data_IF_717182073476
#
_entry.id   IF_717182073476
#
_cell.length_a   1.000
_cell.length_b   1.000
_cell.length_c   1.000
_cell.angle_alpha   90.00
_cell.angle_beta   90.00
_cell.angle_gamma   90.00
#
_symmetry.space_group_name_H-M   'P 1'
#
loop_
_entity.id
_entity.type
_entity.pdbx_description
1 polymer ?
#
# COMPACT_ATOMS: atom_id res chain seq x y z
N UNK A 1 22.07 5.70 7.27
CA UNK A 1 21.47 6.03 7.44
C UNK A 1 21.85 6.92 8.90
N UNK A 2 21.18 8.26 8.80
CA UNK A 2 22.06 9.15 10.48
C UNK A 2 20.60 8.86 10.84
N UNK A 3 21.02 8.53 12.53
CA UNK A 3 19.77 8.80 13.26
C UNK A 3 20.11 9.18 14.94
N UNK A 4 19.39 9.78 15.37
CA UNK A 4 19.60 10.31 16.90
C UNK A 4 18.52 9.20 17.88
N UNK A 5 18.70 8.87 18.84
CA UNK A 5 17.94 8.25 20.02
C UNK A 5 17.76 9.61 21.50
N UNK A 6 15.98 9.84 21.79
CA UNK A 6 15.92 10.84 22.57
C UNK A 6 14.76 9.85 23.40
N UNK A 7 15.15 10.37 24.60
CA UNK A 7 14.08 9.99 25.57
C UNK A 7 12.37 11.03 25.51
N UNK A 8 11.39 10.30 25.19
CA UNK A 8 10.06 11.00 24.75
C UNK A 8 9.13 10.54 26.02
N UNK A 9 8.32 11.29 26.54
CA UNK A 9 7.14 11.18 27.23
C UNK A 9 6.23 11.69 27.06
N UNK A 10 5.60 11.63 26.05
CA UNK A 10 4.09 11.94 25.73
C UNK A 10 2.79 11.98 26.45
N UNK A 11 2.39 12.89 27.26
CA UNK A 11 0.86 12.39 28.03
C UNK A 11 1.46 11.31 29.40
N UNK A 12 2.55 11.26 29.78
CA UNK A 12 3.17 10.52 31.11
C UNK A 12 3.20 9.05 30.17
N UNK A 13 3.41 9.05 28.57
CA UNK A 13 3.94 7.62 28.54
C UNK A 13 5.42 7.45 28.07
N UNK A 14 6.31 6.60 29.21
CA UNK A 14 7.75 6.75 28.76
C UNK A 14 8.04 5.92 27.02
N UNK A 15 8.25 7.04 26.51
CA UNK A 15 8.80 5.88 24.93
C UNK A 15 10.09 6.70 24.49
N UNK A 16 10.87 5.65 23.25
CA UNK A 16 12.00 6.03 23.07
C UNK A 16 11.34 6.86 21.48
N UNK A 17 12.15 8.16 21.28
CA UNK A 17 11.89 8.53 19.91
C UNK A 17 13.63 8.62 19.28
N UNK A 18 12.98 7.80 18.09
CA UNK A 18 14.25 7.42 17.11
C UNK A 18 13.63 8.32 15.94
N UNK A 19 14.83 9.88 15.66
CA UNK A 19 14.94 10.34 14.37
C UNK A 19 15.68 9.84 13.38
N UNK A 20 15.25 9.46 12.28
CA UNK A 20 16.31 9.01 11.20
C UNK A 20 16.45 10.48 9.88
N UNK A 21 17.65 10.52 9.70
CA UNK A 21 17.90 11.26 8.54
C UNK A 21 18.41 10.43 7.12
N UNK A 22 17.73 10.91 5.67
CA UNK A 22 17.93 10.28 4.66
C UNK A 22 18.72 11.78 3.84
N UNK A 23 19.59 11.79 3.23
CA UNK A 23 19.63 13.01 2.48
C UNK A 23 18.72 12.69 1.05
N UNK A 24 18.47 11.73 0.51
CA UNK A 24 17.48 11.29 -0.50
C UNK A 24 16.45 11.82 -0.60
N UNK A 25 15.80 11.33 0.96
CA UNK A 25 14.14 11.93 1.17
C UNK A 25 14.30 13.26 1.35
N UNK A 26 15.62 14.15 1.67
CA UNK A 26 15.07 15.46 1.95
C UNK A 26 15.35 16.39 0.50
N UNK A 27 16.36 15.36 -0.57
CA UNK A 27 16.18 16.02 -1.52
C UNK A 27 14.75 16.02 -2.38
N UNK A 28 14.03 14.87 -2.30
CA UNK A 28 12.73 14.50 -2.78
C UNK A 28 11.76 15.62 -1.64
N UNK A 29 11.69 15.47 -0.54
CA UNK A 29 10.81 16.39 -0.38
C UNK A 29 11.02 17.97 -0.74
N UNK A 30 11.88 18.36 -0.95
CA UNK A 30 12.39 19.70 -0.90
C UNK A 30 11.84 19.96 -2.83
N UNK A 31 11.82 18.93 -3.27
CA UNK A 31 11.67 18.69 -4.79
C UNK A 31 9.75 19.37 -5.14
N UNK A 32 9.13 18.65 -4.25
CA UNK A 32 7.72 17.95 -3.89
C UNK A 32 7.49 19.36 -2.99
N UNK A 33 8.34 20.07 -2.11
CA UNK A 33 7.63 21.54 -1.70
C UNK A 33 7.82 22.71 -2.89
N UNK A 34 9.28 22.67 -3.39
CA UNK A 34 9.49 23.66 -4.29
C UNK A 34 8.44 23.82 -5.51
N UNK A 35 7.77 22.72 -5.60
CA UNK A 35 6.66 22.34 -7.13
C UNK A 35 5.24 23.00 -6.66
N UNK A 36 5.32 22.87 -4.76
CA UNK A 36 3.48 23.43 -4.45
C UNK A 36 3.82 25.40 -4.20
N UNK A 37 5.24 25.43 -3.94
CA UNK A 37 5.62 27.15 -3.70
C UNK A 37 5.19 27.70 -4.90
N UNK A 38 5.53 27.14 -6.36
CA UNK A 38 5.16 27.48 -7.96
C UNK A 38 4.05 27.50 -7.89
N UNK A 39 3.55 26.84 -7.91
CA UNK A 39 1.98 26.30 -7.76
C UNK A 39 1.22 27.56 -6.85
N UNK A 40 1.51 27.75 -5.43
CA UNK A 40 1.09 28.86 -4.49
C UNK A 40 1.31 29.99 -5.81
N UNK A 41 1.97 30.72 -5.78
CA UNK A 41 2.75 31.79 -6.60
C UNK A 41 1.83 31.90 -7.68
N UNK A 42 1.92 31.22 -8.55
CA UNK A 42 0.86 30.98 -9.70
C UNK A 42 -0.62 31.41 -9.20
N UNK A 43 -0.90 30.74 -8.26
CA UNK A 43 -2.43 31.42 -7.36
C UNK A 43 -2.44 32.75 -7.30
N UNK A 44 -1.55 33.29 -6.46
CA UNK A 44 -1.57 34.35 -5.84
C UNK A 44 -1.21 35.27 -7.38
N UNK A 45 -0.67 35.17 -8.36
CA UNK A 45 -0.66 36.06 -9.57
C UNK A 45 -2.02 36.22 -10.15
N UNK A 46 -2.67 35.00 -10.28
CA UNK A 46 -3.67 34.74 -11.23
C UNK A 46 -5.26 35.20 -10.46
N UNK A 47 -5.04 36.10 -9.13
CA UNK A 47 -6.36 36.20 -8.23
C UNK A 47 -6.95 34.96 -7.79
N UNK A 48 -6.68 33.47 -8.00
CA UNK A 48 -7.12 32.20 -8.46
C UNK A 48 -7.28 32.23 -6.44
N UNK A 49 -6.68 32.65 -5.36
CA UNK A 49 -6.43 32.11 -4.06
C UNK A 49 -7.97 32.32 -3.62
N UNK A 50 -8.65 31.52 -3.85
CA UNK A 50 -9.54 31.97 -2.77
C UNK A 50 -9.51 30.06 -1.59
N UNK A 51 -10.36 30.71 -0.29
CA UNK A 51 -10.62 30.00 0.72
C UNK A 51 -10.70 28.31 0.38
N UNK A 52 -9.98 27.21 0.33
CA UNK A 52 -10.10 26.05 0.04
C UNK A 52 -10.34 25.48 1.21
N UNK A 53 -10.74 24.07 2.02
CA UNK A 53 -10.15 23.36 2.50
C UNK A 53 -8.60 22.55 2.69
N UNK A 54 -8.12 23.04 3.69
CA UNK A 54 -6.13 23.06 3.45
C UNK A 54 -6.19 21.33 3.80
N UNK A 55 -5.67 20.56 2.65
CA UNK A 55 -5.44 19.67 2.89
C UNK A 55 -3.66 19.94 2.96
N UNK A 56 -2.94 19.04 3.51
CA UNK A 56 -0.94 18.91 3.78
C UNK A 56 -0.69 19.26 2.26
N UNK A 57 -1.25 18.35 0.99
CA UNK A 57 -1.01 18.49 -0.19
C UNK A 57 -1.52 19.79 -1.03
N UNK A 58 -1.87 20.70 -0.48
CA UNK A 58 -2.92 22.00 -0.61
C UNK A 58 -1.72 22.91 -1.30
N UNK A 59 -1.25 23.38 -2.52
CA UNK A 59 -0.21 24.42 -2.39
C UNK A 59 -0.56 25.76 -1.49
N UNK A 60 -2.02 26.07 -1.36
CA UNK A 60 -2.65 26.81 -1.10
C UNK A 60 -2.64 27.22 0.86
N UNK A 61 -1.93 26.21 1.38
CA UNK A 61 -0.85 26.24 2.48
C UNK A 61 0.07 27.25 2.90
N UNK A 62 0.74 27.51 1.84
CA UNK A 62 1.48 28.57 1.86
C UNK A 62 1.46 29.87 1.50
N UNK A 63 0.26 29.99 1.08
CA UNK A 63 -0.51 31.42 0.91
C UNK A 63 -0.99 32.15 1.96
N UNK A 64 -0.16 33.23 2.88
CA UNK A 64 -0.49 33.99 3.73
C UNK A 64 -1.61 34.80 3.46
N UNK A 65 -2.34 35.53 4.46
CA UNK A 65 -2.73 36.67 3.93
C UNK A 65 -3.09 37.88 5.00
N UNK A 66 -2.79 39.10 4.33
CA UNK A 66 -2.99 40.33 5.39
C UNK A 66 -3.89 41.63 4.63
N UNK A 67 -4.45 41.71 5.78
CA UNK A 67 -5.53 43.05 5.32
C UNK A 67 -4.85 44.57 5.68
N UNK A 68 -5.39 45.17 4.46
CA UNK A 68 -4.71 46.44 4.57
C UNK A 68 -6.11 47.39 4.24
N UNK A 69 -5.62 48.34 5.34
CA UNK A 69 -6.66 49.63 5.23
C UNK A 69 -6.00 50.74 4.60
N UNK A 70 -6.35 51.63 4.10
CA UNK A 70 -5.70 52.64 3.66
C UNK A 70 -6.96 53.65 4.32
N UNK A 71 -6.56 54.51 5.36
CA UNK A 71 -7.25 55.55 5.73
C UNK A 71 -8.94 55.38 6.10
N UNK A 72 -8.95 54.83 6.78
CA UNK A 72 -10.43 54.65 7.25
C UNK A 72 -11.67 53.87 5.78
N UNK A 73 -10.67 53.07 4.65
CA UNK A 73 -11.57 52.62 3.79
C UNK A 73 -11.63 50.92 4.15
N UNK A 74 -12.65 49.95 3.36
CA UNK A 74 -12.61 48.66 3.58
C UNK A 74 -11.16 48.00 3.23
N UNK A 75 -11.32 47.25 4.36
CA UNK A 75 -9.51 46.52 4.29
C UNK A 75 -9.65 45.50 2.87
N UNK A 76 -8.84 46.30 2.37
CA UNK A 76 -8.37 44.87 0.90
C UNK A 76 -7.80 44.13 1.33
N UNK A 77 -7.69 42.51 1.26
CA UNK A 77 -7.13 41.36 1.31
C UNK A 77 -6.28 41.05 0.30
N UNK A 78 -4.83 41.28 0.97
CA UNK A 78 -3.70 40.85 -0.43
C UNK A 78 -3.40 39.18 0.45
N UNK A 79 -3.04 38.44 -0.59
CA UNK A 79 -2.28 37.41 -0.63
C UNK A 79 -1.39 37.34 -0.81
N UNK A 80 -0.61 36.92 -0.02
CA UNK A 80 1.37 36.25 -0.20
C UNK A 80 1.76 35.34 0.25
N UNK A 81 3.15 34.86 -0.17
CA UNK A 81 3.90 33.82 0.21
C UNK A 81 4.32 33.45 1.61
N UNK A 82 3.59 32.83 2.09
CA UNK A 82 4.08 33.21 3.70
C UNK A 82 5.95 32.02 3.70
N UNK A 83 6.27 33.02 3.28
CA UNK A 83 8.13 32.51 3.53
C UNK A 83 8.04 31.89 4.47
N UNK A 84 8.23 32.21 6.04
CA UNK A 84 8.68 31.48 7.22
C UNK A 84 8.19 30.30 7.44
N UNK A 85 6.74 30.21 7.00
CA UNK A 85 6.58 28.44 6.66
C UNK A 85 6.87 27.37 5.96
N UNK A 86 6.98 27.92 4.82
CA UNK A 86 8.20 27.71 4.03
C UNK A 86 8.97 27.10 4.17
N UNK A 87 10.65 28.00 5.09
CA UNK A 87 11.66 27.52 6.04
C UNK A 87 11.37 26.61 6.92
N UNK A 88 10.61 27.17 7.82
CA UNK A 88 10.16 25.92 8.80
C UNK A 88 9.83 24.53 8.24
N UNK A 89 9.09 24.20 6.88
CA UNK A 89 8.66 23.41 6.58
C UNK A 89 9.93 22.70 6.01
N UNK A 90 10.81 23.40 5.42
CA UNK A 90 12.47 23.01 5.39
C UNK A 90 13.58 22.46 6.04
N UNK A 91 12.99 22.32 7.54
CA UNK A 91 13.85 22.21 8.52
C UNK A 91 13.41 20.43 9.15
N UNK A 92 12.80 20.35 8.34
CA UNK A 92 12.11 18.74 8.71
C UNK A 92 12.32 17.85 7.35
N UNK A 93 13.08 18.44 6.39
CA UNK A 93 13.52 17.78 4.67
C UNK A 93 14.03 16.69 5.00
N UNK A 94 14.05 14.99 4.62
CA UNK A 94 14.42 13.90 5.28
C UNK A 94 14.76 13.53 6.31
N UNK A 95 14.12 14.39 7.27
CA UNK A 95 13.57 13.43 8.76
C UNK A 95 12.30 12.74 8.75
N UNK A 96 12.80 11.38 9.77
CA UNK A 96 11.27 10.15 9.54
C UNK A 96 11.61 9.93 11.22
N UNK A 97 10.65 9.88 12.03
CA UNK A 97 10.72 9.87 13.30
C UNK A 97 9.86 8.50 13.81
N UNK A 98 10.22 7.57 14.49
CA UNK A 98 9.54 6.58 15.15
C UNK A 98 9.68 6.72 16.69
N UNK A 99 8.45 6.29 16.98
CA UNK A 99 8.15 6.21 19.00
C UNK A 99 7.39 5.07 19.09
N UNK A 100 8.51 4.42 20.05
CA UNK A 100 7.84 3.14 20.88
C UNK A 100 8.08 3.13 22.40
N UNK A 101 7.60 2.02 22.73
CA UNK A 101 7.46 1.82 24.27
C UNK A 101 8.10 0.68 24.47
N UNK A 102 8.99 0.02 23.63
CA UNK A 102 9.69 -0.91 23.73
C UNK A 102 11.03 -0.48 24.38
N UNK A 103 11.28 -0.19 25.59
CA UNK A 103 12.37 0.67 26.83
C UNK A 103 13.41 -0.61 26.61
N UNK A 104 12.98 -2.14 26.64
CA UNK A 104 13.89 -2.73 26.99
C UNK A 104 15.12 -3.24 25.78
N UNK A 105 15.61 -2.58 25.13
CA UNK A 105 16.72 -2.66 24.18
C UNK A 105 16.48 -3.59 23.11
N UNK A 106 15.76 -3.68 22.26
CA UNK A 106 15.33 -4.05 20.81
C UNK A 106 16.31 -3.01 20.11
N UNK A 107 17.68 -3.90 19.38
CA UNK A 107 18.41 -2.58 18.54
C UNK A 107 17.47 -1.94 17.63
N UNK A 108 17.94 -0.80 17.63
CA UNK A 108 17.36 0.59 16.51
C UNK A 108 17.12 -0.06 15.11
N UNK A 109 18.19 -1.06 14.35
CA UNK A 109 18.09 -1.40 13.89
C UNK A 109 16.78 -2.45 13.36
N UNK A 110 16.43 -3.02 14.17
CA UNK A 110 15.24 -4.10 13.98
C UNK A 110 14.42 -3.31 14.11
N UNK A 111 13.60 -2.43 14.85
CA UNK A 111 12.72 -1.07 15.00
C UNK A 111 12.71 -0.48 13.87
N UNK A 112 13.52 -0.41 13.21
CA UNK A 112 13.67 0.58 11.53
C UNK A 112 13.20 -0.46 10.77
N UNK A 113 12.98 -1.68 10.93
CA UNK A 113 13.46 -2.59 9.70
C UNK A 113 11.54 -3.02 9.92
N UNK A 114 11.48 -3.18 11.10
CA UNK A 114 10.06 -3.25 11.62
C UNK A 114 8.74 -2.08 10.88
N UNK A 115 9.67 -0.48 11.18
CA UNK A 115 8.98 0.09 10.78
C UNK A 115 8.87 -0.05 8.91
N UNK A 116 9.91 0.02 7.89
CA UNK A 116 9.92 -0.84 6.88
C UNK A 116 9.32 -1.38 6.09
N UNK A 117 8.91 -2.60 7.22
CA UNK A 117 7.80 -3.64 6.58
C UNK A 117 6.38 -3.38 6.99
N UNK A 118 6.02 -2.21 7.46
CA UNK A 118 4.62 -1.57 7.55
C UNK A 118 3.70 -1.82 5.93
N UNK A 119 4.52 -1.60 5.52
CA UNK A 119 3.70 -1.59 3.59
C UNK A 119 3.32 -3.16 3.28
N UNK A 120 4.03 -3.76 3.73
CA UNK A 120 3.28 -5.38 3.76
C UNK A 120 1.99 -5.59 4.74
N UNK A 121 1.77 -4.87 5.54
CA UNK A 121 0.21 -4.88 6.49
C UNK A 121 -0.13 -4.04 5.35
N UNK A 122 -0.11 -2.62 5.41
CA UNK A 122 -1.04 -1.88 4.18
C UNK A 122 -1.08 -2.41 2.68
N UNK A 123 -0.50 -3.02 2.16
CA UNK A 123 -0.84 -3.80 1.11
C UNK A 123 -1.80 -5.29 1.50
N UNK A 124 -1.45 -5.45 2.55
CA UNK A 124 -2.90 -6.95 3.01
C UNK A 124 -4.43 -6.22 2.78
N UNK A 125 -3.96 -5.20 3.78
CA UNK A 125 -5.54 -4.30 3.77
C UNK A 125 -6.22 -3.86 2.61
N UNK A 126 -5.12 -3.41 1.43
CA UNK A 126 -5.60 -3.38 0.43
C UNK A 126 -6.27 -4.36 -0.65
N UNK A 127 -5.18 -5.40 -0.57
CA UNK A 127 -5.90 -7.05 -1.04
C UNK A 127 -7.46 -6.64 -0.59
N UNK A 128 -7.08 -7.00 0.38
CA UNK A 128 -8.58 -7.76 1.46
C UNK A 128 -9.58 -6.46 1.08
N UNK A 129 -9.78 -5.19 1.01
CA UNK A 129 -10.78 -4.15 0.71
C UNK A 129 -10.69 -4.03 -0.80
N UNK A 130 -9.71 -4.17 -1.66
CA UNK A 130 -10.20 -4.43 -3.04
C UNK A 130 -10.13 -5.87 -4.03
N UNK A 131 -9.36 -6.34 -3.59
CA UNK A 131 -8.96 -7.77 -4.50
C UNK A 131 -10.08 -8.92 -4.10
N UNK A 132 -10.18 -8.75 -3.01
CA UNK A 132 -11.22 -9.69 -2.39
C UNK A 132 -12.97 -9.12 -2.03
N UNK A 133 -12.91 -7.37 -2.33
CA UNK A 133 -13.70 -6.93 -2.00
C UNK A 133 -14.65 -6.96 -0.72
N UNK A 134 -13.33 -7.39 0.74
CA UNK A 134 -14.03 -7.35 1.25
C UNK A 134 -15.31 -6.18 2.28
N UNK A 135 -15.25 -5.28 1.58
CA UNK A 135 -16.53 -4.10 1.74
C UNK A 135 -16.73 -4.10 0.60
N UNK A 136 -17.69 -3.15 0.39
CA UNK A 136 -19.07 -3.07 1.42
C UNK A 136 -19.68 -4.56 2.30
N UNK A 137 -19.43 -4.55 3.52
CA UNK A 137 -20.47 -5.78 4.31
C UNK A 137 -21.93 -5.52 4.53
N UNK A 138 -23.04 -6.23 4.07
CA UNK A 138 -24.30 -5.95 3.82
C UNK A 138 -24.98 -7.16 4.90
N UNK A 139 -23.79 -7.22 6.04
CA UNK A 139 -24.47 -8.33 7.10
C UNK A 139 -24.81 -7.70 8.32
N UNK A 140 -26.16 -7.72 8.46
CA UNK A 140 -26.48 -7.41 10.07
C UNK A 140 -26.25 -7.93 11.21
N UNK A 141 -25.66 -9.25 11.16
CA UNK A 141 -25.73 -10.42 12.27
C UNK A 141 -24.38 -10.51 12.95
N UNK A 142 -23.65 -9.96 14.17
CA UNK A 142 -22.09 -9.82 14.51
C UNK A 142 -21.88 -11.22 14.27
N UNK A 143 -22.02 -12.08 14.36
CA UNK A 143 -21.79 -13.35 14.17
C UNK A 143 -21.33 -13.40 12.76
N UNK A 144 -22.07 -13.11 12.09
CA UNK A 144 -22.26 -13.46 10.27
C UNK A 144 -20.80 -12.38 9.64
N UNK A 145 -20.92 -11.18 10.47
CA UNK A 145 -19.59 -10.29 10.42
C UNK A 145 -18.08 -10.74 10.15
N UNK A 146 -18.34 -11.44 11.67
CA UNK A 146 -17.18 -11.81 12.35
C UNK A 146 -16.75 -13.00 11.30
N UNK A 147 -17.39 -13.97 11.17
CA UNK A 147 -16.97 -15.30 10.14
C UNK A 147 -16.90 -14.69 8.75
N UNK A 148 -17.48 -13.52 8.37
CA UNK A 148 -17.14 -12.93 7.21
C UNK A 148 -15.47 -12.17 6.63
N UNK A 149 -15.35 -11.57 7.93
CA UNK A 149 -13.44 -11.10 7.93
C UNK A 149 -12.90 -12.45 8.30
N UNK A 150 -13.22 -13.32 8.96
CA UNK A 150 -12.34 -14.56 9.53
C UNK A 150 -12.00 -15.04 8.06
N UNK A 151 -13.02 -15.58 7.28
CA UNK A 151 -13.02 -16.33 5.71
C UNK A 151 -12.32 -15.06 4.60
N UNK A 152 -12.42 -13.91 4.78
CA UNK A 152 -11.35 -12.80 4.22
C UNK A 152 -10.11 -13.28 4.62
N UNK A 153 -9.86 -13.12 5.76
CA UNK A 153 -8.38 -13.27 6.22
C UNK A 153 -7.87 -14.66 6.42
N UNK A 154 -8.73 -15.91 6.71
CA UNK A 154 -8.15 -17.09 6.02
C UNK A 154 -8.02 -17.01 4.45
N UNK A 155 -8.42 -16.68 3.39
CA UNK A 155 -8.25 -16.17 2.36
C UNK A 155 -6.65 -15.73 1.58
N UNK A 156 -6.68 -14.33 2.93
CA UNK A 156 -5.52 -13.96 2.56
C UNK A 156 -4.32 -14.43 3.06
N UNK A 157 -4.36 -15.56 4.12
CA UNK A 157 -3.30 -16.41 4.62
C UNK A 157 -2.60 -17.12 3.08
N UNK A 158 -4.14 -17.97 2.52
CA UNK A 158 -3.77 -18.72 1.06
C UNK A 158 -3.29 -18.23 0.16
N UNK A 159 -3.70 -16.73 0.12
CA UNK A 159 -3.25 -16.29 -1.06
C UNK A 159 -1.71 -15.72 -1.11
N UNK A 160 -1.26 -15.10 0.37
CA UNK A 160 0.09 -14.72 0.80
C UNK A 160 1.11 -16.18 0.60
N UNK A 161 0.81 -17.28 0.93
CA UNK A 161 1.43 -18.64 0.40
C UNK A 161 1.97 -19.13 -0.78
N UNK A 162 0.13 -18.33 -2.21
CA UNK A 162 0.99 -18.94 -3.02
C UNK A 162 1.56 -18.08 -3.87
N UNK A 163 1.14 -16.50 -3.38
CA UNK A 163 1.95 -15.39 -3.69
C UNK A 163 3.68 -15.80 -4.10
N UNK A 164 3.61 -15.62 -2.54
CA UNK A 164 4.85 -16.50 -2.06
C UNK A 164 5.65 -17.96 -3.50
N UNK A 165 5.04 -18.53 -2.87
CA UNK A 165 5.00 -19.86 -3.95
C UNK A 165 5.86 -19.34 -5.57
N UNK A 166 5.10 -18.24 -6.17
CA UNK A 166 5.64 -18.05 -7.47
C UNK A 166 6.38 -16.85 -7.46
N UNK A 167 6.85 -16.12 -6.46
CA UNK A 167 7.97 -15.54 -6.89
C UNK A 167 7.42 -13.94 -6.74
N UNK A 168 6.58 -13.85 -5.47
CA UNK A 168 6.34 -11.85 -5.60
C UNK A 168 5.99 -11.18 -6.77
N UNK A 169 6.20 -11.85 -8.55
CA UNK A 169 6.44 -11.09 -9.43
C UNK A 169 5.10 -10.58 -10.24
N UNK A 170 3.89 -10.64 -9.55
CA UNK A 170 2.67 -10.64 -9.79
C UNK A 170 1.74 -10.00 -9.29
N UNK A 171 0.64 -9.27 -9.37
CA UNK A 171 -0.31 -8.50 -8.75
C UNK A 171 -1.24 -9.47 -8.58
N UNK A 172 -1.88 -9.42 -7.21
CA UNK A 172 -2.80 -9.91 -6.92
C UNK A 172 -4.07 -10.25 -7.92
N UNK A 173 -4.75 -9.45 -8.57
CA UNK A 173 -5.99 -9.13 -9.47
C UNK A 173 -5.81 -10.14 -10.57
N UNK A 174 -3.90 -9.80 -11.12
CA UNK A 174 -3.71 -10.97 -12.16
C UNK A 174 -3.78 -12.08 -12.03
N UNK A 175 -3.23 -12.39 -10.87
CA UNK A 175 -3.03 -14.09 -10.15
C UNK A 175 -4.39 -14.51 -10.05
N UNK A 176 -5.57 -13.98 -9.53
CA UNK A 176 -7.19 -14.38 -9.73
C UNK A 176 -7.48 -14.54 -10.83
N UNK A 177 -7.73 -13.81 -11.63
CA UNK A 177 -8.11 -13.43 -13.21
C UNK A 177 -7.60 -14.40 -13.91
N UNK A 178 -6.29 -14.45 -13.75
CA UNK A 178 -5.49 -15.72 -14.22
C UNK A 178 -5.66 -17.14 -14.04
N UNK A 179 -6.08 -17.78 -12.77
CA UNK A 179 -7.05 -18.74 -12.18
C UNK A 179 -8.48 -18.77 -12.50
N UNK A 180 -8.95 -18.04 -12.43
CA UNK A 180 -10.36 -18.04 -12.88
C UNK A 180 -10.49 -18.16 -14.59
N UNK A 181 -9.49 -17.78 -15.59
CA UNK A 181 -9.47 -17.96 -16.62
C UNK A 181 -8.78 -19.83 -17.04
N UNK A 182 -8.04 -20.47 -16.16
CA UNK A 182 -7.60 -21.92 -16.42
C UNK A 182 -8.99 -22.57 -16.17
N UNK A 183 -9.78 -22.50 -17.14
CA UNK A 183 -10.70 -23.52 -17.37
C UNK A 183 -10.50 -24.89 -18.57
N UNK A 184 -11.26 -25.97 -18.20
CA UNK A 184 -10.74 -26.81 -19.39
C UNK A 184 -12.93 -27.47 -20.43
N UNK A 185 -12.56 -27.19 -21.60
CA UNK A 185 -13.64 -27.98 -22.07
C UNK A 185 -13.79 -29.81 -22.14
N UNK A 186 -14.97 -30.13 -21.43
CA UNK A 186 -14.65 -31.76 -21.52
C UNK A 186 -15.24 -32.11 -23.10
N UNK A 187 -14.28 -33.11 -23.87
CA UNK A 187 -14.60 -33.64 -24.85
C UNK A 187 -15.46 -35.06 -24.46
N UNK A 188 -17.16 -35.21 -24.00
CA UNK A 188 -17.41 -36.16 -23.94
C UNK A 188 -16.70 -37.33 -24.71
N UNK A 189 -16.29 -38.48 -23.58
CA UNK A 189 -15.77 -39.84 -23.89
C UNK A 189 -14.36 -39.86 -23.67
N UNK A 190 -13.71 -38.52 -24.50
CA UNK A 190 -12.18 -38.86 -24.86
C UNK A 190 -11.43 -38.25 -23.62
N UNK A 191 -11.52 -36.87 -23.05
CA UNK A 191 -10.97 -36.01 -22.27
C UNK A 191 -11.02 -34.55 -22.12
N UNK A 192 -9.86 -33.83 -21.73
CA UNK A 192 -10.15 -32.64 -21.55
C UNK A 192 -9.21 -31.56 -22.20
N UNK A 193 -9.55 -30.34 -22.79
CA UNK A 193 -8.67 -29.77 -23.42
C UNK A 193 -8.98 -28.00 -22.70
N UNK A 194 -7.45 -27.52 -22.35
CA UNK A 194 -7.44 -26.36 -21.65
C UNK A 194 -7.96 -25.62 -22.71
N UNK A 195 -8.50 -24.33 -22.15
CA UNK A 195 -9.35 -23.05 -23.29
C UNK A 195 -7.73 -21.80 -23.01
N UNK A 196 -7.20 -21.93 -21.68
CA UNK A 196 -6.12 -20.82 -21.07
C UNK A 196 -4.71 -20.53 -22.46
N UNK A 197 -4.62 -19.67 -22.31
CA UNK A 197 -3.16 -19.50 -23.21
C UNK A 197 -1.81 -19.89 -21.77
N UNK A 198 -0.73 -20.10 -22.18
CA UNK A 198 0.31 -20.32 -21.41
C UNK A 198 1.29 -19.06 -21.36
N UNK A 199 1.58 -18.46 -20.42
CA UNK A 199 2.04 -16.89 -20.06
C UNK A 199 3.08 -17.66 -19.02
N UNK A 200 3.80 -16.52 -18.22
CA UNK A 200 4.92 -16.78 -17.48
C UNK A 200 4.29 -17.13 -16.18
N UNK A 201 3.11 -16.38 -15.94
CA UNK A 201 2.44 -17.10 -14.47
C UNK A 201 1.82 -18.02 -14.74
N UNK A 202 1.13 -18.52 -15.55
CA UNK A 202 0.52 -20.25 -15.96
C UNK A 202 2.03 -21.37 -15.30
N UNK A 203 3.07 -20.39 -16.13
CA UNK A 203 4.22 -21.81 -15.90
C UNK A 203 4.70 -21.49 -14.47
N UNK A 204 5.06 -20.09 -13.34
CA UNK A 204 5.23 -19.89 -12.32
C UNK A 204 3.80 -20.84 -11.64
N UNK A 205 2.79 -21.00 -11.91
CA UNK A 205 2.00 -21.54 -11.24
C UNK A 205 1.89 -23.09 -11.22
N UNK A 206 2.26 -23.90 -12.24
CA UNK A 206 2.88 -24.83 -12.52
C UNK A 206 3.75 -25.80 -11.78
N UNK A 207 4.79 -24.64 -11.77
CA UNK A 207 6.12 -24.96 -11.04
C UNK A 207 5.94 -24.81 -9.43
N UNK A 208 4.98 -23.90 -8.86
CA UNK A 208 4.67 -23.93 -7.74
C UNK A 208 3.64 -25.08 -7.32
N UNK A 209 3.01 -25.51 -8.12
CA UNK A 209 2.10 -26.75 -8.31
C UNK A 209 2.57 -28.01 -8.64
N UNK A 210 3.50 -28.29 -9.29
CA UNK A 210 4.45 -29.32 -9.37
C UNK A 210 3.77 -30.35 -10.14
N UNK A 211 2.84 -29.77 -11.17
CA UNK A 211 1.72 -30.46 -12.31
C UNK A 211 1.40 -29.30 -13.55
N UNK A 212 1.55 -30.34 -14.69
CA UNK A 212 1.21 -28.76 -15.52
C UNK A 212 -0.42 -29.87 -16.00
N UNK A 213 -0.71 -28.24 -16.64
CA UNK A 213 -2.01 -28.80 -17.24
C UNK A 213 -2.61 -27.58 -18.24
N UNK A 214 -1.21 -27.01 -19.03
CA UNK A 214 -1.53 -26.90 -20.35
C UNK A 214 -0.75 -27.76 -21.53
N UNK A 215 -1.36 -28.87 -21.40
CA UNK A 215 -1.21 -29.96 -22.64
C UNK A 215 -2.00 -29.33 -23.70
N UNK A 216 -2.33 -29.57 -24.69
CA UNK A 216 -2.84 -29.76 -25.71
C UNK A 216 -4.12 -30.50 -25.42
N UNK A 217 -4.24 -31.56 -25.19
CA UNK A 217 -4.98 -32.71 -24.40
C UNK A 217 -4.01 -33.21 -23.43
N UNK A 218 -5.78 -33.21 -22.53
CA UNK A 218 -5.39 -34.14 -21.12
C UNK A 218 -6.43 -35.09 -20.94
N UNK A 219 -6.04 -36.23 -20.82
CA UNK A 219 -6.68 -37.87 -20.98
C UNK A 219 -7.56 -37.41 -19.73
N UNK A 220 -8.81 -38.56 -19.75
CA UNK A 220 -9.25 -39.05 -18.16
C UNK A 220 -8.24 -39.41 -17.42
N UNK A 221 -7.29 -40.45 -17.61
CA UNK A 221 -6.48 -40.96 -16.99
C UNK A 221 -5.44 -39.52 -16.05
N UNK A 222 -4.80 -38.70 -16.44
CA UNK A 222 -4.24 -37.62 -16.67
C UNK A 222 -4.53 -36.82 -15.82
N UNK A 223 -5.86 -36.66 -16.23
CA UNK A 223 -6.76 -35.55 -15.12
C UNK A 223 -7.29 -36.11 -13.39
N UNK A 224 -7.33 -37.47 -13.75
CA UNK A 224 -7.22 -37.91 -12.56
C UNK A 224 -6.27 -37.91 -11.69
N UNK A 225 -4.93 -38.17 -12.40
CA UNK A 225 -4.10 -38.09 -11.77
C UNK A 225 -3.39 -36.71 -11.18
N UNK A 226 -3.64 -35.34 -11.78
CA UNK A 226 -3.48 -34.13 -11.91
C UNK A 226 -4.84 -33.69 -10.25
N UNK A 227 -5.52 -34.25 -10.22
CA UNK A 227 -6.56 -34.11 -9.37
C UNK A 227 -5.95 -34.87 -8.09
N UNK A 228 -5.50 -36.24 -7.96
CA UNK A 228 -4.79 -36.54 -7.02
C UNK A 228 -3.58 -36.45 -6.46
N UNK A 229 -3.15 -35.68 -7.56
CA UNK A 229 -1.43 -34.63 -6.85
C UNK A 229 -2.07 -33.97 -5.88
N UNK A 230 -2.97 -32.69 -6.67
CA UNK A 230 -3.39 -31.57 -5.85
C UNK A 230 -4.07 -32.09 -4.62
N UNK A 231 -4.79 -32.98 -4.16
CA UNK A 231 -5.62 -33.14 -3.06
C UNK A 231 -4.72 -33.81 -1.88
N UNK A 232 -3.32 -34.64 -2.34
CA UNK A 232 -2.33 -35.00 -1.29
C UNK A 232 -1.08 -34.70 -1.08
N UNK A 233 -1.27 -33.41 -1.56
CA UNK A 233 0.17 -32.31 -1.50
C UNK A 233 1.05 -32.28 0.05
N UNK A 234 1.34 -32.65 0.35
CA UNK A 234 2.06 -32.42 1.93
C UNK A 234 3.23 -31.59 2.13
N UNK A 235 3.29 -30.69 0.79
CA UNK A 235 4.18 -29.70 0.76
C UNK A 235 4.13 -28.60 -0.07
N UNK A 236 3.62 -27.44 0.68
CA UNK A 236 3.93 -26.38 0.41
C UNK A 236 5.11 -25.80 0.75
N UNK A 237 6.37 -25.75 0.20
CA UNK A 237 7.06 -24.51 0.98
C UNK A 237 6.75 -23.81 1.55
#
# INVERSE_FOLDING_TARGET
LYYKEEPYTPKQIHQRLIVTYSPKFARYQKAIRDAQVDRAQKLIDSGAAKRGRRNPNDPRRFIGKIAVTEDGEKATVKNYLDTDKIEHEALYDGLYAVSTDLLDDPPIEDILKVGEGRWEIEECFRIMKTDFEARPVYLKLETRIKAHFLSCFLSLIIYRYLERAIGFNHTCDKILTTLREMNFVNIKEQGFVPTYKRTKLTDALHDACGFKTDYEFITKSQMRTIQKESKNRKKIP
#
